data_IF_011545564544
#
_entry.id   IF_011545564544
#
_cell.length_a   1.000
_cell.length_b   1.000
_cell.length_c   1.000
_cell.angle_alpha   90.00
_cell.angle_beta   90.00
_cell.angle_gamma   90.00
#
_symmetry.space_group_name_H-M   'P 1'
#
loop_
_entity.id
_entity.type
_entity.pdbx_description
1 polymer ?
#
# COMPACT_ATOMS: atom_id res chain seq x y z
N UNK A 1 22.45 -4.71 16.17
CA UNK A 1 21.48 -5.34 16.69
C UNK A 1 20.48 -6.22 15.11
N UNK A 2 20.86 -6.97 14.71
CA UNK A 2 20.02 -7.61 13.79
C UNK A 2 18.51 -7.89 13.89
N UNK A 3 17.56 -7.40 13.94
CA UNK A 3 16.42 -7.40 14.10
C UNK A 3 16.22 -8.75 12.71
N UNK A 4 15.76 -10.28 13.36
CA UNK A 4 15.29 -11.06 12.18
C UNK A 4 13.76 -10.79 12.01
N UNK A 5 14.04 -9.65 10.98
CA UNK A 5 12.44 -9.71 10.31
C UNK A 5 12.32 -10.66 9.81
N UNK A 6 11.07 -11.76 9.90
CA UNK A 6 10.51 -12.86 9.39
C UNK A 6 10.38 -12.37 7.64
N UNK A 7 10.91 -12.72 7.04
CA UNK A 7 10.77 -12.91 5.60
C UNK A 7 9.91 -12.40 4.64
N UNK A 8 9.76 -11.88 4.00
CA UNK A 8 8.42 -11.33 3.40
C UNK A 8 8.19 -12.57 2.31
N UNK A 9 6.73 -12.69 2.29
CA UNK A 9 6.64 -13.72 0.94
C UNK A 9 5.79 -13.34 -0.03
N UNK A 10 5.92 -13.93 -1.27
CA UNK A 10 4.92 -13.62 -2.14
C UNK A 10 3.90 -13.08 -2.18
N UNK A 11 3.06 -14.27 -1.08
CA UNK A 11 1.94 -14.28 -0.31
C UNK A 11 1.59 -12.96 0.15
N UNK A 12 2.14 -12.61 0.74
CA UNK A 12 1.85 -11.31 1.93
C UNK A 12 1.94 -9.88 0.66
N UNK A 13 2.43 -10.42 -0.23
CA UNK A 13 2.60 -9.07 -1.13
C UNK A 13 1.60 -9.26 -1.95
N UNK A 14 0.77 -10.33 -2.41
CA UNK A 14 -0.09 -10.88 -3.62
C UNK A 14 -1.41 -10.59 -2.49
N UNK A 15 -1.65 -11.07 -1.79
CA UNK A 15 -2.77 -11.57 -0.81
C UNK A 15 -3.40 -10.43 0.62
N UNK A 16 -2.55 -9.95 0.94
CA UNK A 16 -2.19 -8.77 2.05
C UNK A 16 -1.48 -7.52 1.72
N UNK A 17 -0.63 -6.91 1.06
CA UNK A 17 -0.01 -5.42 1.29
C UNK A 17 -0.93 -5.09 -0.14
N UNK A 18 -0.93 -5.63 -1.46
CA UNK A 18 -1.96 -4.94 -2.05
C UNK A 18 -3.22 -4.83 -1.89
N UNK A 19 -3.71 -5.99 -1.65
CA UNK A 19 -5.45 -5.70 -1.27
C UNK A 19 -5.77 -4.58 -0.12
N UNK A 20 -4.62 -4.35 0.95
CA UNK A 20 -5.00 -3.49 1.66
C UNK A 20 -4.61 -2.06 1.32
N UNK A 21 -3.49 -1.85 0.63
CA UNK A 21 -2.96 -0.51 0.17
C UNK A 21 -4.42 0.01 -1.16
N UNK A 22 -4.81 -0.60 -1.97
CA UNK A 22 -6.06 -0.32 -2.84
C UNK A 22 -7.09 0.00 -1.48
N UNK A 23 -7.36 -0.98 -0.60
CA UNK A 23 -8.30 -0.40 0.38
C UNK A 23 -7.80 0.80 1.04
N UNK A 24 -6.71 1.00 1.24
CA UNK A 24 -6.84 2.45 1.80
C UNK A 24 -6.38 3.66 1.17
N UNK A 25 -6.04 3.14 -0.06
CA UNK A 25 -6.34 4.23 -1.27
C UNK A 25 -7.68 4.88 -1.43
N UNK A 26 -8.93 3.87 -1.94
CA UNK A 26 -10.26 4.12 -1.64
C UNK A 26 -10.69 5.04 -0.85
N UNK A 27 -10.06 4.73 0.82
CA UNK A 27 -11.29 5.40 1.81
C UNK A 27 -10.63 6.79 1.89
N UNK A 28 -8.82 7.03 1.40
CA UNK A 28 -8.49 8.22 1.51
C UNK A 28 -9.00 9.32 0.28
N UNK A 29 -9.26 8.36 -0.66
CA UNK A 29 -10.04 9.02 -2.48
C UNK A 29 -11.08 9.91 -1.97
N UNK A 30 -11.85 8.74 -1.01
CA UNK A 30 -13.36 8.62 -1.06
C UNK A 30 -13.55 10.35 0.14
N UNK A 31 -12.62 10.17 1.20
CA UNK A 31 -12.29 11.54 2.21
C UNK A 31 -12.47 12.34 1.41
N UNK A 32 -11.07 12.81 0.75
CA UNK A 32 -10.84 13.86 0.25
C UNK A 32 -12.16 14.40 -1.35
N UNK A 33 -12.49 13.47 -1.50
CA UNK A 33 -13.11 14.10 -2.91
C UNK A 33 -14.92 14.65 -2.05
N UNK A 34 -15.12 13.71 -0.93
CA UNK A 34 -15.77 14.48 0.14
C UNK A 34 -15.57 15.56 0.94
N UNK A 35 -14.53 16.07 1.32
CA UNK A 35 -13.80 17.13 1.48
C UNK A 35 -13.72 18.43 0.65
N UNK A 36 -13.15 17.93 -0.88
CA UNK A 36 -13.28 18.75 -1.62
C UNK A 36 -14.91 19.34 -2.27
N UNK A 37 -15.65 18.65 -2.44
CA UNK A 37 -17.00 18.76 -2.58
C UNK A 37 -17.67 19.85 -1.61
N UNK A 38 -17.24 19.66 -0.49
CA UNK A 38 -17.63 20.63 0.71
C UNK A 38 -16.94 21.94 1.39
N UNK A 39 -15.78 21.98 0.34
CA UNK A 39 -14.97 23.17 0.48
C UNK A 39 -15.49 24.49 0.13
N UNK A 40 -15.87 25.16 1.22
CA UNK A 40 -16.41 27.04 0.71
C UNK A 40 -15.12 27.66 0.31
N UNK A 41 -14.15 27.84 1.08
CA UNK A 41 -12.91 28.48 1.30
C UNK A 41 -11.90 27.98 -0.08
N UNK A 42 -11.84 28.69 -0.77
CA UNK A 42 -10.78 28.70 -1.68
C UNK A 42 -9.45 28.49 -1.44
N UNK A 43 -9.12 28.33 -0.40
CA UNK A 43 -7.59 28.05 -0.17
C UNK A 43 -7.52 26.19 0.99
N UNK A 44 -8.83 26.09 1.33
CA UNK A 44 -9.41 25.02 2.13
C UNK A 44 -9.13 24.21 0.77
N UNK A 45 -10.37 24.30 -0.39
CA UNK A 45 -10.04 23.83 -1.74
C UNK A 45 -8.46 23.30 -2.27
N UNK A 46 -7.63 24.59 -2.58
CA UNK A 46 -6.52 24.54 -2.75
C UNK A 46 -5.36 23.00 -2.22
N UNK A 47 -5.62 22.94 -0.89
CA UNK A 47 -4.70 22.45 0.57
C UNK A 47 -5.56 20.59 0.07
N UNK A 48 -6.87 20.47 0.14
CA UNK A 48 -7.35 19.72 -0.39
C UNK A 48 -6.84 18.46 -1.55
N UNK A 49 -7.04 19.70 -3.01
CA UNK A 49 -6.00 19.34 -4.12
C UNK A 49 -4.72 18.89 -4.18
N UNK A 50 -4.04 19.71 -3.31
CA UNK A 50 -2.50 19.41 -3.21
C UNK A 50 -2.21 18.13 -2.25
N UNK A 51 -3.03 17.71 -1.27
CA UNK A 51 -3.17 16.60 -0.89
C UNK A 51 -3.66 15.39 -1.14
N UNK A 52 -4.40 15.53 -2.43
CA UNK A 52 -4.70 14.53 -3.41
C UNK A 52 -3.33 13.80 -4.22
N UNK A 53 -3.04 15.18 -4.77
CA UNK A 53 -2.10 14.97 -5.58
C UNK A 53 -0.79 14.68 -5.34
N UNK A 54 -0.51 15.18 -3.74
CA UNK A 54 0.77 14.03 -3.03
C UNK A 54 -0.04 13.08 -2.82
N UNK A 55 -0.79 12.40 -2.47
CA UNK A 55 -1.07 11.09 -2.15
C UNK A 55 -1.20 10.39 -2.94
N UNK A 56 -1.56 11.09 -4.74
CA UNK A 56 -1.26 10.23 -5.63
C UNK A 56 0.04 9.51 -6.22
N UNK A 57 1.13 10.68 -5.89
CA UNK A 57 2.19 10.53 -6.40
C UNK A 57 2.82 9.74 -5.49
N UNK A 58 2.80 9.56 -4.16
CA UNK A 58 2.74 8.41 -3.50
C UNK A 58 2.80 7.36 -3.43
N UNK A 59 1.31 6.94 -3.65
CA UNK A 59 0.89 6.01 -4.07
C UNK A 59 1.22 5.46 -5.62
N UNK A 60 1.63 5.68 -5.82
CA UNK A 60 2.28 5.27 -7.67
C UNK A 60 3.45 5.11 -7.42
N UNK A 61 4.25 5.79 -6.45
CA UNK A 61 5.94 5.24 -6.70
C UNK A 61 5.92 4.30 -5.83
N UNK A 62 5.08 3.86 -4.64
CA UNK A 62 4.70 2.57 -4.37
C UNK A 62 3.92 1.30 -5.06
N UNK A 63 3.34 1.61 -6.02
CA UNK A 63 2.69 0.73 -6.65
C UNK A 63 3.87 0.55 -8.02
N UNK A 64 4.48 1.19 -8.28
CA UNK A 64 5.65 0.81 -9.17
C UNK A 64 6.76 0.25 -8.87
N UNK A 65 7.01 0.46 -7.79
CA UNK A 65 8.01 -0.53 -6.79
C UNK A 65 7.74 -1.97 -6.29
N UNK A 66 6.42 -1.86 -6.53
CA UNK A 66 5.55 -3.38 -6.03
C UNK A 66 5.70 -4.06 -7.36
N UNK A 67 5.07 -3.61 -8.42
CA UNK A 67 5.12 -4.12 -9.86
C UNK A 67 6.29 -4.78 -10.12
N UNK A 68 7.44 -3.95 -9.61
CA UNK A 68 8.77 -4.27 -10.49
C UNK A 68 8.98 -5.54 -9.74
N UNK A 69 8.86 -5.81 -8.42
CA UNK A 69 8.79 -6.70 -7.55
C UNK A 69 8.27 -8.19 -8.09
N UNK A 70 7.15 -7.63 -8.24
CA UNK A 70 6.50 -8.76 -8.86
C UNK A 70 6.91 -9.34 -10.15
N UNK A 71 7.47 -8.43 -11.30
CA UNK A 71 8.04 -8.72 -12.24
C UNK A 71 8.69 -9.87 -12.20
N UNK A 72 9.80 -9.68 -11.12
CA UNK A 72 10.93 -10.44 -10.68
C UNK A 72 10.28 -11.89 -10.40
N UNK A 73 9.34 -12.36 -9.66
CA UNK A 73 8.53 -13.41 -9.19
C UNK A 73 7.76 -13.99 -10.00
N UNK A 74 7.42 -13.34 -11.59
CA UNK A 74 6.24 -13.71 -12.08
C UNK A 74 5.79 -14.66 -12.50
N UNK A 75 6.94 -15.83 -12.49
CA UNK A 75 6.73 -17.33 -12.75
C UNK A 75 6.06 -17.82 -11.39
N UNK A 76 6.37 -17.61 -10.52
CA UNK A 76 6.18 -18.04 -9.40
C UNK A 76 4.71 -16.94 -9.00
N UNK A 77 4.62 -15.83 -9.14
CA UNK A 77 2.94 -14.91 -9.32
C UNK A 77 1.78 -16.08 -9.83
N UNK A 78 2.34 -16.48 -11.25
CA UNK A 78 1.67 -16.97 -12.13
C UNK A 78 1.19 -18.31 -11.36
N UNK A 79 1.80 -19.39 -10.67
CA UNK A 79 1.59 -20.44 -9.84
C UNK A 79 0.73 -19.67 -8.48
N UNK A 80 1.24 -18.87 -7.82
CA UNK A 80 0.43 -18.26 -6.78
C UNK A 80 -1.36 -17.63 -6.79
N UNK A 81 -1.17 -17.10 -8.16
CA UNK A 81 -2.72 -16.60 -8.84
C UNK A 81 -3.36 -17.86 -9.03
N UNK A 82 -2.89 -18.69 -10.10
CA UNK A 82 -3.51 -20.64 -10.49
C UNK A 82 -4.28 -21.02 -9.33
N UNK A 83 -2.90 -21.20 -8.16
CA UNK A 83 -3.65 -22.04 -6.96
C UNK A 83 -4.47 -21.38 -6.42
N UNK A 84 -4.88 -19.98 -5.95
CA UNK A 84 -5.50 -19.42 -5.04
C UNK A 84 -4.57 -19.17 -3.60
N UNK A 85 -3.62 -18.94 -3.49
CA UNK A 85 -2.06 -18.93 -2.73
C UNK A 85 -1.77 -20.23 -2.22
N UNK A 86 -1.77 -21.43 -2.51
CA UNK A 86 -1.86 -23.00 -2.05
C UNK A 86 -0.37 -23.29 -2.56
N UNK A 87 0.05 -22.86 -3.81
CA UNK A 87 0.98 -23.12 -4.41
C UNK A 87 1.84 -21.97 -4.81
N UNK A 88 3.30 -22.04 -5.18
CA UNK A 88 3.87 -20.57 -6.05
C UNK A 88 4.48 -19.58 -4.78
N UNK A 89 4.33 -19.91 -3.61
CA UNK A 89 4.53 -19.09 -2.39
C UNK A 89 6.18 -18.83 -1.89
N UNK A 90 6.88 -18.17 -1.94
CA UNK A 90 8.02 -18.53 -1.56
C UNK A 90 8.73 -17.02 -0.57
N UNK A 91 9.90 -16.86 -0.03
CA UNK A 91 10.60 -15.84 0.74
C UNK A 91 10.83 -14.59 -0.69
N UNK A 92 10.79 -13.73 -0.48
CA UNK A 92 11.09 -12.61 -1.15
C UNK A 92 12.63 -11.97 -1.28
N UNK A 93 13.20 -11.69 -1.71
CA UNK A 93 14.44 -11.07 -1.69
C UNK A 93 14.22 -9.75 -2.21
N UNK A 94 14.18 -8.19 -1.44
CA UNK A 94 13.73 -7.10 -2.00
C UNK A 94 14.72 -6.40 -2.33
N UNK A 95 15.06 -5.51 -2.94
CA UNK A 95 15.81 -4.17 -3.47
C UNK A 95 15.59 -3.10 -2.19
N UNK A 96 16.55 -1.91 -2.59
CA UNK A 96 16.27 -0.70 -1.25
C UNK A 96 14.45 -0.08 -1.76
N UNK A 97 14.68 -0.13 -2.95
CA UNK A 97 13.11 0.58 -3.14
C UNK A 97 11.80 0.21 -3.04
N UNK A 98 12.63 -1.34 -3.22
CA UNK A 98 11.40 -2.49 -3.33
C UNK A 98 10.81 -2.53 -1.36
N UNK A 99 11.97 -2.80 -0.96
CA UNK A 99 11.53 -2.92 0.43
C UNK A 99 10.71 -1.27 1.57
N UNK A 100 11.49 -0.49 0.43
CA UNK A 100 10.86 0.77 0.81
C UNK A 100 8.99 1.09 0.43
N UNK A 101 9.15 0.43 -0.42
CA UNK A 101 7.33 0.39 -1.12
C UNK A 101 6.93 -0.70 -0.07
N UNK A 102 7.09 -1.66 0.56
CA UNK A 102 6.48 -2.63 0.78
C UNK A 102 6.12 -1.68 2.69
N UNK A 103 7.50 -1.34 2.90
CA UNK A 103 6.80 -0.30 4.39
C UNK A 103 6.09 0.86 4.46
N UNK A 104 6.35 1.61 3.52
CA UNK A 104 5.59 2.39 2.61
C UNK A 104 3.76 1.89 2.89
N UNK A 105 3.57 0.86 2.02
CA UNK A 105 2.28 0.49 1.75
C UNK A 105 1.97 -0.09 2.97
N UNK A 106 2.77 -0.47 3.87
CA UNK A 106 2.57 -0.83 5.37
C UNK A 106 1.67 0.32 6.27
N UNK A 107 2.48 1.76 6.12
CA UNK A 107 2.39 2.65 6.65
C UNK A 107 1.23 3.49 6.36
N UNK A 108 0.53 3.53 5.21
CA UNK A 108 -0.33 4.07 4.32
C UNK A 108 -1.34 3.61 4.88
N UNK A 109 -1.66 2.12 5.18
CA UNK A 109 -2.69 1.52 5.04
C UNK A 109 -2.89 1.66 6.86
N UNK A 110 -1.61 1.19 7.48
CA UNK A 110 -2.09 1.38 9.06
C UNK A 110 -2.33 3.05 9.67
N UNK A 111 -1.71 4.20 8.72
CA UNK A 111 -2.19 5.20 8.93
C UNK A 111 -3.94 5.76 8.72
N UNK A 112 -4.13 5.11 7.69
CA UNK A 112 -5.64 5.52 7.16
C UNK A 112 -6.82 4.43 8.47
N UNK A 113 -6.47 3.29 8.65
CA UNK A 113 -7.17 2.11 9.83
C UNK A 113 -7.09 3.32 11.02
N UNK A 114 -6.05 3.96 11.65
CA UNK A 114 -5.76 4.27 12.90
C UNK A 114 -6.60 5.46 12.77
N UNK A 115 -6.75 6.14 11.50
CA UNK A 115 -7.79 7.09 11.13
C UNK A 115 -8.84 6.86 11.24
N UNK A 116 -9.52 6.33 10.62
CA UNK A 116 -10.74 5.43 10.88
C UNK A 116 -11.46 4.76 12.19
N UNK A 117 -10.48 4.36 13.04
CA UNK A 117 -11.07 3.65 13.99
C UNK A 117 -10.72 4.37 15.27
N UNK A 118 -10.38 5.69 15.12
CA UNK A 118 -9.66 6.13 16.55
C UNK A 118 -8.44 5.37 17.12
N UNK A 119 -8.01 4.84 16.75
CA UNK A 119 -6.59 3.75 17.18
C UNK A 119 -5.55 4.22 16.95
N UNK A 120 -4.63 4.26 17.99
CA UNK A 120 -3.35 4.21 18.04
C UNK A 120 -2.26 3.61 17.58
N UNK A 121 -2.66 2.44 17.52
CA UNK A 121 -2.29 1.53 17.22
C UNK A 121 -3.14 0.11 16.42
N UNK A 122 -2.59 -0.34 15.07
CA UNK A 122 -3.22 -1.23 14.15
C UNK A 122 -2.07 -1.79 13.75
N UNK A 123 -2.90 -3.70 13.88
CA UNK A 123 -1.88 -4.10 13.32
C UNK A 123 -1.74 -4.44 12.17
N UNK A 124 -0.46 -4.79 11.37
CA UNK A 124 0.02 -5.55 10.07
C UNK A 124 -0.38 -6.43 9.86
#
# INVERSE_FOLDING_TARGET
MNNYASPVHLYDVVYIIIPRLHRAQTLVNNTLDALIDTAKNPNDLHTRLEQRRAFTLELQATLTNLEHLLERYRADVQTLLKSNGSSGNRAITTDEMEQDAIERAKDIYQKVVAFQTGRRSVPW
#
